data_IF_806136385801
#
_entry.id   IF_806136385801
#
_cell.length_a   1.000
_cell.length_b   1.000
_cell.length_c   1.000
_cell.angle_alpha   90.00
_cell.angle_beta   90.00
_cell.angle_gamma   90.00
#
_symmetry.space_group_name_H-M   'P 1'
#
loop_
_entity.id
_entity.type
_entity.pdbx_description
1 polymer ?
#
# COMPACT_ATOMS: atom_id res chain seq x y z
N UNK A 1 43.27 -12.01 -16.02
CA UNK A 1 42.13 -11.64 -16.63
C UNK A 1 41.03 -12.45 -15.84
N UNK A 2 40.99 -13.54 -15.44
CA UNK A 2 39.60 -14.02 -14.63
C UNK A 2 39.58 -13.42 -13.11
N UNK A 3 41.03 -13.60 -12.36
CA UNK A 3 41.02 -13.21 -11.01
C UNK A 3 41.14 -11.64 -10.93
N UNK A 4 41.12 -10.95 -12.15
CA UNK A 4 41.02 -9.53 -11.85
C UNK A 4 39.44 -9.11 -11.77
N UNK A 5 38.76 -10.41 -12.88
CA UNK A 5 37.17 -9.87 -13.12
C UNK A 5 36.51 -10.33 -11.46
N UNK A 6 37.21 -11.47 -10.99
CA UNK A 6 36.58 -11.72 -9.72
C UNK A 6 36.87 -10.93 -8.79
N UNK A 7 37.87 -10.13 -8.70
CA UNK A 7 38.23 -9.22 -7.66
C UNK A 7 37.23 -8.04 -7.99
N UNK A 8 36.95 -7.79 -8.74
CA UNK A 8 36.12 -6.49 -9.36
C UNK A 8 34.26 -6.81 -8.88
N UNK A 9 34.19 -8.11 -8.91
CA UNK A 9 32.98 -8.67 -8.45
C UNK A 9 33.02 -8.53 -6.68
N UNK A 10 33.38 -9.12 -6.20
CA UNK A 10 33.72 -9.23 -4.78
C UNK A 10 33.65 -7.48 -4.71
N UNK A 11 34.45 -6.24 -4.74
CA UNK A 11 34.79 -5.77 -4.28
C UNK A 11 33.16 -4.90 -4.84
N UNK A 12 32.41 -4.93 -5.98
CA UNK A 12 31.37 -4.80 -5.94
C UNK A 12 30.35 -4.74 -5.14
N UNK A 13 30.27 -6.08 -4.69
CA UNK A 13 29.27 -6.97 -4.10
C UNK A 13 29.52 -6.58 -2.38
N UNK A 14 30.96 -6.21 -2.38
CA UNK A 14 31.31 -5.62 -0.87
C UNK A 14 30.36 -3.92 -0.89
N UNK A 15 30.70 -3.21 -1.76
CA UNK A 15 30.19 -2.11 -1.92
C UNK A 15 28.63 -1.94 -1.47
N UNK A 16 28.12 -2.68 -2.55
CA UNK A 16 26.65 -2.77 -2.54
C UNK A 16 25.90 -3.31 -1.24
N UNK A 17 26.73 -3.89 -0.31
CA UNK A 17 26.32 -4.55 1.36
C UNK A 17 26.41 -3.70 2.30
N UNK A 18 27.70 -2.72 2.45
CA UNK A 18 28.34 -1.42 2.70
C UNK A 18 26.84 -0.08 2.55
N UNK A 19 26.54 0.25 1.11
CA UNK A 19 25.94 0.88 0.76
C UNK A 19 24.54 0.47 1.89
N UNK A 20 23.88 -0.76 1.45
CA UNK A 20 22.35 -1.25 1.63
C UNK A 20 22.91 -1.39 3.56
N UNK A 21 23.83 -1.49 4.35
CA UNK A 21 23.98 -1.38 5.75
C UNK A 21 23.70 0.25 6.03
N UNK A 22 24.33 1.32 5.23
CA UNK A 22 23.50 2.90 6.00
C UNK A 22 22.30 3.14 5.64
N UNK A 23 21.53 2.36 4.74
CA UNK A 23 20.16 2.93 4.46
C UNK A 23 19.07 2.29 5.21
N UNK A 24 18.59 3.11 5.36
CA UNK A 24 16.71 3.65 6.35
C UNK A 24 15.83 1.75 5.50
N UNK A 25 15.70 0.91 6.69
CA UNK A 25 14.97 -0.32 6.54
C UNK A 25 13.66 -0.24 6.61
N UNK A 26 13.29 0.84 7.56
CA UNK A 26 11.74 1.27 7.76
C UNK A 26 11.65 2.50 7.02
N UNK A 27 10.28 2.59 6.60
CA UNK A 27 9.74 3.80 6.02
C UNK A 27 8.07 3.78 6.05
N UNK A 28 7.61 5.42 5.85
CA UNK A 28 6.15 5.43 6.02
C UNK A 28 6.25 6.68 4.75
N UNK A 29 5.03 6.52 3.92
CA UNK A 29 4.67 7.25 3.03
C UNK A 29 2.88 7.84 3.56
N UNK A 30 2.97 9.00 2.85
CA UNK A 30 1.47 9.16 2.81
C UNK A 30 0.68 10.04 1.68
N UNK A 31 -0.50 10.03 1.33
CA UNK A 31 -0.46 10.56 0.15
C UNK A 31 -2.16 11.31 0.68
N UNK A 32 -2.76 12.51 0.79
CA UNK A 32 -3.67 13.07 0.88
C UNK A 32 -4.39 13.58 -0.24
N UNK A 33 -6.17 13.68 -0.34
CA UNK A 33 -6.76 14.61 -1.11
C UNK A 33 -8.04 14.72 -0.85
N UNK A 34 -8.09 15.88 -1.36
CA UNK A 34 -9.70 16.68 -0.87
C UNK A 34 -11.07 15.99 -1.88
N UNK A 35 -11.78 15.76 -1.15
CA UNK A 35 -13.29 15.54 -1.69
C UNK A 35 -14.41 15.77 -1.39
N UNK A 36 -14.63 16.64 -2.60
CA UNK A 36 -15.97 17.46 -2.24
C UNK A 36 -17.33 16.33 -2.36
N UNK A 37 -17.52 15.87 -0.69
CA UNK A 37 -18.32 15.19 -0.29
C UNK A 37 -18.19 15.30 1.37
N UNK A 38 -19.65 14.99 1.85
CA UNK A 38 -18.97 15.12 3.26
C UNK A 38 -18.78 13.86 3.66
N UNK A 39 -18.51 13.86 5.17
CA UNK A 39 -17.19 12.97 5.66
C UNK A 39 -17.97 11.39 6.23
N UNK A 40 -19.30 11.23 6.17
CA UNK A 40 -19.79 10.55 6.56
C UNK A 40 -19.88 10.00 5.14
N UNK A 41 -20.08 10.08 4.19
CA UNK A 41 -20.27 9.47 2.76
C UNK A 41 -18.95 8.83 2.36
N UNK A 42 -17.87 9.69 2.45
CA UNK A 42 -16.34 9.71 2.29
C UNK A 42 -16.08 8.28 3.27
N UNK A 43 -16.09 8.40 4.55
CA UNK A 43 -15.76 7.49 5.62
C UNK A 43 -16.70 5.93 5.17
N UNK A 44 -18.11 6.04 5.04
CA UNK A 44 -18.88 4.95 4.77
C UNK A 44 -17.99 4.00 3.45
N UNK A 45 -17.78 5.15 2.28
CA UNK A 45 -17.08 4.46 1.10
C UNK A 45 -15.72 3.80 1.46
N UNK A 46 -14.63 4.27 2.31
CA UNK A 46 -13.14 3.80 2.39
C UNK A 46 -13.29 2.81 3.15
N UNK A 47 -14.58 2.57 4.15
CA UNK A 47 -14.35 1.55 5.31
C UNK A 47 -14.62 0.11 4.79
N UNK A 48 -15.09 0.07 3.28
CA UNK A 48 -15.59 -1.10 2.87
C UNK A 48 -14.08 -1.58 1.70
N UNK A 49 -13.57 -2.33 2.48
CA UNK A 49 -12.05 -2.90 1.22
C UNK A 49 -12.80 -3.12 -0.08
N UNK A 50 -13.68 -4.07 -0.05
CA UNK A 50 -14.30 -4.29 -1.76
C UNK A 50 -14.59 -3.49 -2.43
N UNK A 51 -14.30 -1.74 -2.12
CA UNK A 51 -14.75 -0.47 -2.71
C UNK A 51 -13.02 -0.60 -3.54
N UNK A 52 -12.21 -1.10 -2.71
CA UNK A 52 -10.60 -0.92 -3.64
C UNK A 52 -11.03 -1.36 -4.87
N UNK A 53 -11.57 -2.15 -5.35
CA UNK A 53 -11.75 -3.16 -6.74
C UNK A 53 -12.16 -1.30 -7.79
N UNK A 54 -12.84 -0.71 -7.60
CA UNK A 54 -12.76 0.55 -7.79
C UNK A 54 -12.06 2.03 -8.21
N UNK A 55 -11.12 1.58 -6.82
CA UNK A 55 -9.86 3.04 -7.08
C UNK A 55 -8.35 2.52 -7.27
N UNK A 56 -8.56 0.90 -6.57
CA UNK A 56 -7.08 1.09 -6.03
C UNK A 56 -6.25 -0.12 -7.20
N UNK A 57 -5.11 0.63 -7.92
CA UNK A 57 -4.53 0.08 -9.22
C UNK A 57 -3.77 -0.95 -8.51
N UNK A 58 -3.47 -1.40 -7.17
CA UNK A 58 -3.16 -2.39 -7.21
C UNK A 58 -3.67 -3.55 -7.11
N UNK A 59 -5.50 -3.69 -6.59
CA UNK A 59 -6.41 -4.24 -7.14
C UNK A 59 -6.23 -4.58 -8.46
N UNK A 60 -6.48 -3.48 -9.08
CA UNK A 60 -6.81 -3.64 -10.41
C UNK A 60 -5.84 -3.96 -11.11
N UNK A 61 -4.75 -4.23 -10.76
CA UNK A 61 -3.67 -4.31 -11.60
C UNK A 61 -3.90 -5.46 -12.33
N UNK A 62 -3.92 -6.43 -12.13
CA UNK A 62 -4.07 -8.15 -12.82
C UNK A 62 -5.90 -8.11 -13.11
N UNK A 63 -6.55 -8.37 -14.26
CA UNK A 63 -7.56 -8.36 -14.44
C UNK A 63 -8.31 -10.03 -14.08
N UNK A 64 -7.17 -10.28 -13.80
CA UNK A 64 -7.35 -12.20 -13.95
C UNK A 64 -7.30 -12.59 -12.20
N UNK A 65 -6.56 -11.70 -11.38
CA UNK A 65 -6.69 -11.77 -9.76
C UNK A 65 -7.61 -12.45 -9.17
N UNK A 66 -7.31 -13.62 -8.25
CA UNK A 66 -8.50 -14.19 -7.57
C UNK A 66 -8.21 -13.36 -6.29
N UNK A 67 -9.47 -12.88 -6.07
CA UNK A 67 -9.88 -12.00 -4.55
C UNK A 67 -10.78 -13.07 -3.96
N UNK A 68 -10.30 -13.11 -2.83
CA UNK A 68 -11.02 -13.51 -1.46
C UNK A 68 -12.02 -13.14 -0.57
N UNK A 69 -12.74 -12.84 0.05
CA UNK A 69 -13.22 -12.11 1.18
C UNK A 69 -13.58 -13.06 2.41
N UNK A 70 -13.30 -12.55 3.46
CA UNK A 70 -13.69 -13.45 4.34
C UNK A 70 -14.21 -12.34 6.10
N UNK A 71 -15.43 -12.67 6.02
CA UNK A 71 -15.84 -11.82 7.27
C UNK A 71 -17.12 -11.14 6.32
N UNK A 72 -17.30 -9.78 7.50
CA UNK A 72 -18.06 -8.85 6.96
C UNK A 72 -17.58 -7.58 6.97
N UNK A 73 -17.42 -7.08 5.67
CA UNK A 73 -17.06 -5.86 4.90
C UNK A 73 -17.20 -4.63 5.87
N UNK A 74 -16.54 -4.11 6.37
CA UNK A 74 -16.24 -2.93 6.88
C UNK A 74 -16.37 -3.34 8.19
N UNK A 75 -16.15 -4.08 8.89
CA UNK A 75 -15.38 -4.42 10.14
C UNK A 75 -14.60 -5.37 10.75
N UNK A 76 -13.92 -4.81 11.71
CA UNK A 76 -12.51 -5.48 12.19
C UNK A 76 -12.27 -7.17 12.35
N UNK A 77 -11.71 -7.20 11.58
CA UNK A 77 -11.46 -9.03 11.23
C UNK A 77 -11.73 -9.32 10.18
N UNK A 78 -12.47 -8.52 9.06
CA UNK A 78 -12.54 -8.67 7.65
C UNK A 78 -11.42 -8.80 7.01
N UNK A 79 -11.36 -9.61 5.86
CA UNK A 79 -10.07 -10.15 5.07
C UNK A 79 -10.39 -10.28 3.66
N UNK A 80 -9.66 -9.51 3.04
CA UNK A 80 -9.47 -9.32 1.48
C UNK A 80 -8.03 -10.22 1.10
N UNK A 81 -8.17 -11.33 0.63
CA UNK A 81 -6.86 -11.80 0.17
C UNK A 81 -7.19 -11.65 -0.96
N UNK A 82 -5.88 -11.93 -2.09
CA UNK A 82 -5.61 -11.53 -3.62
C UNK A 82 -4.47 -12.84 -3.42
N UNK A 83 -4.75 -13.61 -4.90
CA UNK A 83 -3.66 -14.23 -5.66
C UNK A 83 -4.02 -14.01 -6.94
N UNK A 84 -2.51 -13.97 -7.60
CA UNK A 84 -2.47 -13.98 -9.30
C UNK A 84 -1.33 -14.04 -9.47
N UNK A 85 -1.09 -14.56 -10.64
CA UNK A 85 0.24 -15.39 -11.46
C UNK A 85 1.10 -14.31 -11.54
N UNK A 86 0.47 -13.14 -11.97
CA UNK A 86 1.68 -11.47 -12.10
C UNK A 86 2.18 -11.84 -11.01
N UNK A 87 3.74 -11.90 -11.23
CA UNK A 87 4.49 -11.37 -9.87
C UNK A 87 4.76 -10.25 -9.33
N UNK A 88 4.42 -9.20 -10.35
CA UNK A 88 4.28 -7.56 -9.62
C UNK A 88 2.94 -7.67 -8.85
N UNK A 89 1.83 -8.73 -9.06
CA UNK A 89 0.81 -8.59 -8.36
C UNK A 89 1.09 -9.39 -6.68
N UNK A 90 1.65 -10.66 -6.85
CA UNK A 90 1.62 -11.68 -6.25
C UNK A 90 0.36 -12.16 -5.51
N UNK A 91 0.92 -12.42 -3.83
CA UNK A 91 0.01 -13.21 -3.30
C UNK A 91 -0.09 -12.47 -1.79
N UNK A 92 -1.32 -12.58 -1.35
CA UNK A 92 -1.22 -11.43 0.41
C UNK A 92 -2.93 -11.15 0.52
N UNK A 93 -2.76 -10.96 1.68
CA UNK A 93 -3.98 -10.42 2.00
C UNK A 93 -3.81 -9.07 3.03
N UNK A 94 -4.99 -8.16 3.23
CA UNK A 94 -5.20 -6.81 3.87
C UNK A 94 -6.57 -7.69 4.62
N UNK A 95 -6.05 -7.15 6.51
CA UNK A 95 -7.27 -7.07 7.51
C UNK A 95 -7.67 -6.02 7.85
N UNK A 96 -8.48 -5.51 8.55
CA UNK A 96 -8.69 -4.68 9.05
C UNK A 96 -8.69 -4.85 10.60
N UNK A 97 -7.73 -3.98 11.27
CA UNK A 97 -7.16 -4.17 12.41
C UNK A 97 -8.27 -3.32 13.66
N UNK A 98 -8.06 -2.54 13.21
CA UNK A 98 -9.17 -1.17 13.96
C UNK A 98 -10.32 -0.52 13.32
N UNK A 99 -10.92 0.20 13.89
CA UNK A 99 -12.01 0.93 13.37
C UNK A 99 -12.17 2.09 13.98
N UNK A 100 -12.50 3.49 13.93
CA UNK A 100 -12.78 4.87 14.40
C UNK A 100 -13.87 4.98 13.15
N UNK A 101 -15.14 4.73 14.01
CA UNK A 101 -16.39 5.44 13.49
C UNK A 101 -16.21 6.91 12.87
N UNK A 102 -16.78 7.11 11.78
CA UNK A 102 -16.98 8.54 11.28
C UNK A 102 -15.31 8.93 11.20
N UNK A 103 -14.35 8.50 11.29
CA UNK A 103 -12.40 9.13 11.41
C UNK A 103 -11.83 8.30 10.45
N UNK A 104 -11.58 7.09 10.04
CA UNK A 104 -11.10 5.82 9.58
C UNK A 104 -10.84 4.58 10.36
N UNK A 105 -9.43 3.86 9.52
CA UNK A 105 -9.32 2.00 10.14
C UNK A 105 -7.86 2.02 9.68
N UNK A 106 -7.28 1.35 10.64
CA UNK A 106 -6.11 0.98 9.91
C UNK A 106 -5.98 -1.04 9.71
N UNK A 107 -5.58 -0.76 8.80
CA UNK A 107 -5.14 -2.29 8.44
C UNK A 107 -3.84 -2.83 8.24
N UNK A 108 -3.77 -4.26 8.55
CA UNK A 108 -2.35 -4.73 8.42
C UNK A 108 -2.16 -5.62 7.01
N UNK A 109 -1.25 -5.48 6.17
CA UNK A 109 -1.25 -5.92 4.51
C UNK A 109 0.06 -7.21 4.85
N UNK A 110 -0.61 -8.96 4.69
CA UNK A 110 0.30 -9.61 4.75
C UNK A 110 0.42 -9.83 3.21
N UNK A 111 2.01 -9.88 2.63
CA UNK A 111 2.62 -9.99 1.39
C UNK A 111 3.26 -11.75 1.39
N UNK A 112 2.60 -12.86 0.92
CA UNK A 112 3.19 -14.01 0.69
C UNK A 112 4.15 -13.88 -0.81
N UNK A 113 3.86 -13.40 -1.35
CA UNK A 113 4.58 -13.53 -3.17
C UNK A 113 4.59 -12.02 -3.78
N UNK A 114 5.71 -11.97 -4.35
CA UNK A 114 6.88 -12.81 -4.55
C UNK A 114 8.03 -12.87 -2.87
N UNK A 115 7.41 -11.68 -2.14
CA UNK A 115 8.69 -11.87 -0.95
C UNK A 115 7.61 -11.48 0.03
N UNK A 116 7.75 -12.50 1.58
CA UNK A 116 7.01 -12.35 2.32
C UNK A 116 7.07 -10.98 3.55
N UNK A 117 6.57 -10.31 3.44
CA UNK A 117 6.33 -8.93 4.63
C UNK A 117 5.16 -8.57 5.33
N UNK A 118 5.34 -7.62 5.90
CA UNK A 118 4.28 -6.95 6.85
C UNK A 118 4.08 -5.56 6.65
N UNK A 119 3.14 -4.98 6.24
CA UNK A 119 2.89 -3.65 5.99
C UNK A 119 1.61 -3.21 7.23
N UNK A 120 1.52 -2.02 7.60
CA UNK A 120 0.33 -1.32 7.57
C UNK A 120 -0.11 -0.25 7.05
N UNK A 121 -1.52 -0.36 6.78
CA UNK A 121 -2.17 1.18 6.72
C UNK A 121 -3.44 1.42 7.05
N UNK A 122 -2.88 2.88 7.00
CA UNK A 122 -3.82 4.12 7.92
C UNK A 122 -4.39 4.82 6.88
N UNK A 123 -6.02 4.54 7.55
CA UNK A 123 -6.90 5.38 6.20
C UNK A 123 -7.85 6.88 7.10
N UNK A 124 -7.37 7.95 6.83
CA UNK A 124 -8.49 8.69 7.76
C UNK A 124 -9.11 9.76 6.86
N UNK A 125 -10.15 10.13 7.94
CA UNK A 125 -10.56 11.17 6.98
C UNK A 125 -11.06 12.87 7.55
N UNK A 126 -11.03 13.55 7.51
CA UNK A 126 -11.40 14.65 8.08
C UNK A 126 -12.29 15.46 7.50
N UNK A 127 -13.42 15.99 8.21
CA UNK A 127 -14.45 17.21 7.72
C UNK A 127 -13.27 18.47 7.51
N UNK A 128 -13.47 18.93 6.23
CA UNK A 128 -12.77 20.37 6.04
C UNK A 128 -13.76 21.33 5.91
N UNK A 129 -15.13 21.01 5.61
CA UNK A 129 -16.45 21.65 5.77
C UNK A 129 -17.40 21.03 5.62
N UNK A 130 -18.78 21.40 5.51
CA UNK A 130 -19.69 20.34 5.45
C UNK A 130 -20.35 19.43 4.07
N UNK A 131 -19.32 19.91 3.28
CA UNK A 131 -19.15 18.75 1.67
C UNK A 131 -17.46 18.80 1.62
N UNK A 132 -16.78 18.60 2.22
CA UNK A 132 -15.57 18.43 1.84
C UNK A 132 -14.99 17.58 3.01
N UNK A 133 -14.23 17.07 2.73
CA UNK A 133 -13.33 15.75 3.20
C UNK A 133 -12.19 15.63 2.81
N UNK A 134 -10.91 15.78 3.29
CA UNK A 134 -9.80 15.26 3.46
C UNK A 134 -9.03 13.92 3.96
N UNK A 135 -9.32 13.23 2.88
CA UNK A 135 -8.43 11.71 2.84
C UNK A 135 -7.50 11.54 3.14
N UNK A 136 -6.58 11.11 4.26
CA UNK A 136 -5.10 10.98 3.98
C UNK A 136 -5.24 9.37 4.07
N UNK A 137 -4.31 8.67 3.17
CA UNK A 137 -3.50 7.44 3.22
C UNK A 137 -2.40 7.38 3.53
N UNK A 138 -1.84 6.48 4.76
CA UNK A 138 -0.59 6.27 5.41
C UNK A 138 -0.26 5.03 5.04
N UNK A 139 0.87 4.87 4.73
CA UNK A 139 1.52 3.03 4.49
C UNK A 139 2.92 2.72 5.16
N UNK A 140 2.76 2.64 6.38
CA UNK A 140 4.22 1.93 6.58
C UNK A 140 4.97 0.44 6.00
N UNK A 141 6.11 0.54 5.90
CA UNK A 141 6.79 -0.92 5.34
C UNK A 141 8.16 -0.90 6.00
N UNK A 142 8.58 -2.11 6.21
CA UNK A 142 9.78 -2.11 6.41
C UNK A 142 10.37 -3.31 5.15
N UNK A 143 11.62 -2.79 4.92
CA UNK A 143 12.24 -4.13 3.61
C UNK A 143 13.94 -4.61 4.68
N UNK A 144 13.66 -5.48 4.39
CA UNK A 144 15.08 -6.30 5.40
C UNK A 144 16.37 -5.77 4.77
N UNK A 145 17.27 -5.73 5.26
CA UNK A 145 18.55 -5.94 4.65
C UNK A 145 19.03 -7.44 3.95
N UNK A 146 19.51 -7.18 2.41
CA UNK A 146 20.30 -6.17 1.88
C UNK A 146 19.11 -5.87 0.88
N UNK A 147 18.17 -5.90 0.92
CA UNK A 147 17.00 -5.32 -0.09
C UNK A 147 16.64 -3.95 0.25
N UNK A 148 16.95 -3.59 1.22
CA UNK A 148 17.21 -2.24 1.46
C UNK A 148 17.57 -0.82 1.08
N UNK A 149 18.55 -1.69 -0.01
CA UNK A 149 19.23 -0.54 -0.85
C UNK A 149 17.95 -0.36 -2.10
N UNK A 150 16.91 -0.66 -2.26
CA UNK A 150 15.91 -0.79 -2.70
C UNK A 150 14.77 -0.05 -2.39
N UNK A 151 14.70 0.50 -1.63
CA UNK A 151 13.92 1.82 -0.48
C UNK A 151 14.04 2.87 -1.22
N UNK A 152 14.79 3.73 -1.88
CA UNK A 152 14.54 5.06 -2.58
C UNK A 152 13.79 4.38 -3.78
N UNK A 153 13.71 3.80 -4.49
CA UNK A 153 12.82 3.51 -5.79
C UNK A 153 11.47 2.49 -5.27
N UNK A 154 11.38 2.30 -4.44
CA UNK A 154 10.26 1.62 -4.00
C UNK A 154 9.48 2.84 -3.69
N UNK A 155 9.98 3.68 -2.09
CA UNK A 155 9.31 5.34 -2.29
C UNK A 155 8.75 5.45 -3.38
N UNK A 156 9.58 6.07 -4.26
CA UNK A 156 9.55 6.60 -5.54
C UNK A 156 8.20 6.05 -5.89
N UNK A 157 8.04 4.78 -6.55
CA UNK A 157 6.90 4.06 -7.37
C UNK A 157 5.94 3.80 -6.32
N UNK A 158 5.56 3.41 -4.83
CA UNK A 158 4.50 3.30 -4.09
C UNK A 158 4.07 4.90 -4.44
N UNK A 159 4.80 5.89 -3.76
CA UNK A 159 4.28 6.98 -3.46
C UNK A 159 3.29 7.74 -4.95
N UNK A 160 3.72 7.34 -6.35
CA UNK A 160 3.10 7.61 -7.47
C UNK A 160 1.77 7.01 -7.13
N UNK A 161 1.71 5.43 -7.04
CA UNK A 161 0.66 4.53 -7.14
C UNK A 161 -0.50 5.34 -5.84
N UNK A 162 -0.14 5.57 -5.01
CA UNK A 162 -0.91 6.11 -3.26
C UNK A 162 -1.66 7.51 -4.16
N UNK A 163 -0.66 8.22 -4.34
CA UNK A 163 -1.14 9.96 -5.20
C UNK A 163 -2.43 8.99 -6.36
N UNK A 164 -2.05 8.05 -7.05
CA UNK A 164 -3.16 7.89 -8.37
C UNK A 164 -4.36 7.46 -7.90
N UNK A 165 -3.89 6.22 -6.19
CA UNK A 165 -5.44 5.95 -5.71
C UNK A 165 -6.07 6.71 -5.16
N UNK A 166 -5.70 7.81 -4.77
CA UNK A 166 -6.25 9.27 -4.19
C UNK A 166 -6.97 9.82 -5.50
N UNK A 167 -6.41 9.94 -6.48
CA UNK A 167 -7.41 10.52 -7.06
C UNK A 167 -8.40 10.08 -7.89
N UNK A 168 -8.01 8.24 -8.25
CA UNK A 168 -9.26 8.03 -9.14
C UNK A 168 -10.38 7.33 -7.99
N UNK A 169 -9.85 7.52 -6.11
CA UNK A 169 -10.84 7.81 -5.22
C UNK A 169 -11.89 8.83 -5.02
N UNK A 170 -11.06 10.21 -5.44
CA UNK A 170 -12.13 11.36 -5.89
C UNK A 170 -12.74 11.34 -6.69
N UNK A 171 -12.21 10.99 -7.98
CA UNK A 171 -13.31 10.59 -9.47
C UNK A 171 -14.55 9.76 -8.83
N UNK A 172 -14.27 8.65 -8.77
CA UNK A 172 -15.15 7.31 -8.11
C UNK A 172 -16.29 8.56 -7.12
N UNK A 173 -15.66 8.76 -5.95
CA UNK A 173 -16.98 9.58 -5.01
C UNK A 173 -17.46 10.96 -5.60
N UNK A 174 -16.70 11.55 -6.36
CA UNK A 174 -17.30 12.79 -6.45
C UNK A 174 -18.38 12.58 -7.78
N UNK A 175 -18.14 11.80 -8.45
CA UNK A 175 -19.27 11.21 -9.69
C UNK A 175 -20.71 10.15 -9.45
N UNK A 176 -20.58 10.08 -8.04
CA UNK A 176 -21.61 9.15 -7.91
C UNK A 176 -22.72 10.46 -6.91
#
# INVERSE_FOLDING_TARGET
MLQTIAIIIIVLVGLLFLAASMMEKEYSLSSSIIINRPQNMVFDYVKYLKNQERYSKWVMADPNVKLTYTGTDGTVGFRAAWESADKNVGVGEQEIMSIQEGIGYDAEIRFEKPFKGVSTANVTTEAMSSNQTKVTTTFNSKTPFPMNIMVPMIKKMLTKDMNQNSETLKRVLENQ
#
